data_IF_415368148039
#
_entry.id   IF_415368148039
#
_cell.length_a   1.000
_cell.length_b   1.000
_cell.length_c   1.000
_cell.angle_alpha   90.00
_cell.angle_beta   90.00
_cell.angle_gamma   90.00
#
_symmetry.space_group_name_H-M   'P 1'
#
loop_
_entity.id
_entity.type
_entity.pdbx_description
1 polymer ?
#
# COMPACT_ATOMS: atom_id res chain seq x y z
N UNK A 1 8.55 1.55 -21.55
CA UNK A 1 9.46 2.12 -21.34
C UNK A 1 10.53 0.78 -20.08
N UNK A 2 11.23 0.77 -20.13
CA UNK A 2 12.12 0.50 -18.88
C UNK A 2 11.31 0.19 -17.88
N UNK A 3 11.46 -0.62 -16.85
CA UNK A 3 11.65 -0.72 -15.70
C UNK A 3 12.60 -0.15 -15.25
N UNK A 4 12.57 1.05 -14.16
CA UNK A 4 13.65 1.75 -13.49
C UNK A 4 14.53 0.77 -12.63
N UNK A 5 15.62 0.27 -12.58
CA UNK A 5 16.61 0.07 -11.79
C UNK A 5 16.73 -0.63 -10.10
N UNK A 6 16.68 -1.24 -9.36
CA UNK A 6 16.49 -1.63 -8.26
C UNK A 6 17.53 -0.58 -7.41
N UNK A 7 17.57 0.53 -6.97
CA UNK A 7 18.64 1.30 -5.78
C UNK A 7 18.63 0.58 -4.88
N UNK A 8 20.28 0.10 -4.41
CA UNK A 8 20.19 0.09 -3.01
C UNK A 8 21.45 0.98 -2.18
N UNK A 9 20.34 1.73 -0.86
CA UNK A 9 21.01 2.34 -0.18
C UNK A 9 21.02 1.71 1.24
N UNK A 10 22.14 1.75 1.90
CA UNK A 10 22.01 0.66 3.28
C UNK A 10 21.53 -0.41 3.27
N UNK A 11 20.21 -0.53 4.28
CA UNK A 11 19.69 -1.54 4.34
C UNK A 11 18.01 -1.56 3.44
N UNK A 12 18.23 -0.18 2.65
CA UNK A 12 16.89 -0.23 1.64
C UNK A 12 17.51 -0.20 0.30
N UNK A 13 15.97 -0.48 -0.22
CA UNK A 13 15.19 -1.34 -1.83
C UNK A 13 14.62 -0.13 -2.15
N UNK A 14 14.84 0.13 -3.34
CA UNK A 14 13.46 1.51 -3.71
C UNK A 14 13.97 1.59 -5.88
N UNK A 15 12.81 2.05 -6.10
CA UNK A 15 13.44 2.44 -7.55
C UNK A 15 12.49 4.00 -7.33
N UNK A 16 13.04 4.90 -8.12
CA UNK A 16 13.08 6.39 -8.44
C UNK A 16 13.14 6.65 -10.02
N UNK A 17 12.05 7.62 -10.10
CA UNK A 17 12.04 8.74 -10.99
C UNK A 17 11.69 9.66 -10.93
N UNK A 18 12.32 10.64 -11.66
CA UNK A 18 11.70 11.85 -11.83
C UNK A 18 12.64 13.05 -11.37
N UNK A 19 11.86 14.10 -10.96
CA UNK A 19 12.85 15.46 -10.01
C UNK A 19 11.81 16.14 -9.85
N UNK A 20 12.07 17.10 -8.37
CA UNK A 20 11.07 17.55 -7.63
C UNK A 20 10.90 17.46 -6.68
N UNK A 21 9.90 18.03 -5.78
CA UNK A 21 9.03 17.21 -4.27
C UNK A 21 9.01 15.59 -4.03
N UNK A 22 9.59 15.16 -3.11
CA UNK A 22 8.84 14.14 -3.18
C UNK A 22 7.99 13.30 -2.98
N UNK A 23 7.36 12.04 -3.82
CA UNK A 23 6.57 11.28 -4.12
C UNK A 23 6.33 9.52 -3.24
N UNK A 24 6.36 9.51 -2.27
CA UNK A 24 6.71 8.13 -1.69
C UNK A 24 5.90 7.10 -2.03
N UNK A 25 5.85 6.02 -2.49
CA UNK A 25 4.59 5.11 -2.85
C UNK A 25 4.73 4.43 -2.27
N UNK A 26 3.56 3.59 -1.64
CA UNK A 26 3.94 2.41 -0.60
C UNK A 26 2.83 1.46 -0.68
N UNK A 27 3.45 -0.11 -1.19
CA UNK A 27 2.64 -0.90 -1.55
C UNK A 27 1.87 -2.07 -0.39
N UNK A 28 0.87 -2.27 -1.63
CA UNK A 28 0.01 -3.41 -0.23
C UNK A 28 0.95 -4.85 -0.31
N UNK A 29 0.41 -6.02 0.74
CA UNK A 29 1.23 -6.96 1.11
C UNK A 29 1.84 -7.84 0.10
N UNK A 30 1.02 -7.74 -0.92
CA UNK A 30 1.47 -8.60 -2.50
C UNK A 30 1.79 -7.66 -3.14
N UNK A 31 2.30 -6.92 -3.23
CA UNK A 31 2.66 -5.33 -4.24
C UNK A 31 4.18 -6.03 -4.98
N UNK A 32 3.56 -5.72 -6.09
CA UNK A 32 4.68 -5.88 -6.95
C UNK A 32 5.09 -4.02 -7.30
N UNK A 33 5.95 -4.02 -7.18
CA UNK A 33 6.83 -3.15 -8.29
C UNK A 33 5.77 -2.36 -9.43
N UNK A 34 5.56 -3.97 -10.27
CA UNK A 34 5.19 -3.36 -11.35
C UNK A 34 3.15 -2.96 -11.54
N UNK A 35 2.73 -3.08 -10.46
CA UNK A 35 1.50 -2.38 -9.84
C UNK A 35 1.87 -0.81 -9.63
N UNK A 36 2.53 -0.37 -9.81
CA UNK A 36 2.73 1.29 -9.80
C UNK A 36 3.22 2.15 -11.03
N UNK A 37 3.60 0.72 -11.84
CA UNK A 37 4.61 1.75 -13.23
C UNK A 37 4.15 2.73 -13.45
N UNK A 38 2.16 2.48 -13.70
CA UNK A 38 1.73 3.70 -14.54
C UNK A 38 1.73 5.25 -13.95
N UNK A 39 1.97 5.00 -12.31
CA UNK A 39 1.86 6.32 -11.33
C UNK A 39 3.19 6.37 -11.39
N UNK A 40 4.08 5.79 -11.82
CA UNK A 40 5.64 6.29 -11.58
C UNK A 40 6.02 6.83 -12.44
N UNK A 41 5.38 6.44 -13.99
CA UNK A 41 5.70 7.64 -15.04
C UNK A 41 4.58 8.42 -15.50
N UNK A 42 3.97 8.44 -15.08
CA UNK A 42 2.53 9.41 -14.65
C UNK A 42 2.67 11.10 -13.89
N UNK A 43 3.67 10.62 -12.70
CA UNK A 43 3.73 11.58 -11.55
C UNK A 43 5.42 12.01 -12.06
N UNK A 44 6.43 11.35 -12.96
CA UNK A 44 7.67 11.41 -12.66
C UNK A 44 8.33 13.03 -13.33
N UNK A 45 6.83 13.29 -14.25
CA UNK A 45 7.35 14.98 -14.89
C UNK A 45 7.26 15.66 -14.21
N UNK A 46 6.55 15.64 -12.61
CA UNK A 46 6.20 16.85 -11.80
C UNK A 46 6.72 16.27 -10.27
N UNK A 47 7.35 14.75 -10.10
CA UNK A 47 7.65 14.58 -8.70
C UNK A 47 8.85 14.01 -9.09
N UNK A 48 10.18 14.17 -8.11
CA UNK A 48 10.91 12.41 -7.50
C UNK A 48 9.91 11.46 -7.36
N UNK A 49 9.30 10.39 -7.72
CA UNK A 49 8.72 9.33 -7.44
C UNK A 49 9.53 8.43 -7.19
N UNK A 50 9.12 7.84 -5.61
CA UNK A 50 10.45 6.69 -4.95
C UNK A 50 9.03 5.89 -4.43
N UNK A 51 9.71 4.79 -4.62
CA UNK A 51 9.21 3.62 -3.87
C UNK A 51 9.73 2.69 -3.50
N UNK A 52 9.69 2.52 -2.10
CA UNK A 52 10.40 1.83 -1.21
C UNK A 52 9.87 0.33 -1.25
N UNK A 53 10.60 -0.52 -1.30
CA UNK A 53 10.05 -2.42 -0.91
C UNK A 53 10.25 -2.29 0.32
N UNK A 54 9.12 -2.40 0.77
CA UNK A 54 8.56 -2.35 1.94
C UNK A 54 9.48 -4.14 2.52
N UNK A 55 10.19 -4.36 3.63
CA UNK A 55 10.53 -5.60 4.07
C UNK A 55 9.75 -6.56 4.44
N UNK A 56 8.70 -6.73 4.59
CA UNK A 56 7.41 -7.25 4.59
C UNK A 56 8.02 -9.17 4.46
N UNK A 57 8.77 -9.70 4.10
CA UNK A 57 9.59 -10.77 4.63
C UNK A 57 10.93 -10.84 5.06
N UNK A 58 11.69 -9.87 5.03
CA UNK A 58 13.30 -9.44 5.77
C UNK A 58 12.61 -9.18 7.40
N UNK A 59 11.88 -8.45 7.76
CA UNK A 59 11.54 -7.99 9.42
C UNK A 59 11.81 -9.37 10.07
N UNK A 60 12.44 -9.01 11.12
CA UNK A 60 12.30 -10.11 12.36
C UNK A 60 11.27 -10.87 12.81
N UNK A 61 10.65 -11.98 13.17
CA UNK A 61 9.13 -12.33 13.13
C UNK A 61 8.45 -11.42 14.37
N UNK A 62 9.50 -11.18 15.49
CA UNK A 62 8.95 -10.78 16.36
C UNK A 62 8.41 -9.16 16.63
N UNK A 63 9.04 -8.43 15.14
CA UNK A 63 8.93 -6.85 14.99
C UNK A 63 8.09 -6.90 13.53
N UNK A 64 7.26 -8.46 12.66
CA UNK A 64 7.00 -8.01 11.86
C UNK A 64 5.19 -7.52 12.24
N UNK A 65 5.22 -6.11 11.95
CA UNK A 65 3.85 -5.51 12.61
C UNK A 65 3.65 -4.30 11.34
N UNK A 66 2.81 -3.78 10.92
CA UNK A 66 2.44 -2.38 10.05
C UNK A 66 2.75 -1.19 11.19
N UNK A 67 3.25 -1.37 12.27
CA UNK A 67 3.97 0.10 13.14
C UNK A 67 5.39 0.12 12.62
N UNK A 68 6.10 -1.02 12.70
CA UNK A 68 7.59 -1.70 12.66
C UNK A 68 7.93 -0.74 10.90
N UNK A 69 7.15 -1.52 9.57
CA UNK A 69 6.70 -1.16 8.47
C UNK A 69 6.80 0.60 8.61
N UNK A 70 6.14 0.85 8.72
CA UNK A 70 6.48 2.58 9.57
C UNK A 70 7.25 3.11 9.79
N UNK A 71 7.65 2.44 10.72
CA UNK A 71 9.18 2.59 11.57
C UNK A 71 10.34 2.79 10.06
N UNK A 72 10.20 1.69 9.43
CA UNK A 72 11.38 1.31 8.38
C UNK A 72 11.19 2.26 7.37
N UNK A 73 9.87 3.02 7.06
CA UNK A 73 9.70 3.88 6.42
C UNK A 73 10.52 5.66 6.63
N UNK A 74 10.31 5.86 8.11
CA UNK A 74 11.10 6.30 8.85
C UNK A 74 12.17 6.58 8.63
N UNK A 75 12.90 5.72 8.88
CA UNK A 75 14.17 5.62 8.61
C UNK A 75 14.64 5.60 7.42
N UNK A 76 14.19 5.44 6.27
CA UNK A 76 14.53 5.11 4.82
C UNK A 76 14.31 6.74 4.16
N UNK A 77 13.09 7.81 4.96
CA UNK A 77 12.86 8.94 4.83
C UNK A 77 13.82 10.09 5.55
N UNK A 78 15.04 9.22 6.44
CA UNK A 78 16.01 10.18 7.04
C UNK A 78 17.58 9.62 6.05
N UNK A 79 17.49 8.63 5.47
CA UNK A 79 18.50 8.16 4.87
C UNK A 79 18.91 8.66 3.61
N UNK A 80 17.61 8.79 2.89
CA UNK A 80 17.20 9.56 1.59
C UNK A 80 17.38 11.27 1.83
N UNK A 81 17.25 11.35 3.13
CA UNK A 81 17.20 13.17 3.49
C UNK A 81 16.08 13.97 2.92
N UNK A 82 15.07 12.95 2.74
CA UNK A 82 13.79 13.98 2.33
C UNK A 82 13.34 14.66 3.17
N UNK A 83 12.99 16.02 3.10
CA UNK A 83 12.48 16.92 3.37
C UNK A 83 10.59 16.73 3.97
N UNK A 84 9.93 17.42 3.51
CA UNK A 84 8.81 17.47 3.05
C UNK A 84 8.40 16.24 2.54
N UNK A 85 7.30 15.12 2.61
CA UNK A 85 7.12 14.05 1.57
C UNK A 85 5.50 14.32 1.14
N UNK A 86 5.22 13.91 0.12
CA UNK A 86 3.74 13.28 -0.54
C UNK A 86 4.15 12.15 -0.11
N UNK A 87 2.98 11.17 0.54
CA UNK A 87 2.50 9.98 0.50
C UNK A 87 1.53 9.69 -0.56
N UNK A 88 1.42 8.23 -1.26
CA UNK A 88 0.63 7.50 -1.95
C UNK A 88 0.68 6.22 -1.05
N UNK A 89 -0.12 5.57 -0.45
CA UNK A 89 -0.69 4.04 0.27
C UNK A 89 -1.41 3.47 -0.63
N UNK A 90 -1.34 2.54 -0.92
CA UNK A 90 -2.14 1.19 -1.38
C UNK A 90 -2.76 0.29 -0.16
N UNK A 91 -3.43 -0.06 0.26
CA UNK A 91 -3.88 -1.14 0.77
C UNK A 91 -3.03 -1.23 2.27
N UNK A 92 -2.12 -2.15 2.67
CA UNK A 92 -0.77 -2.15 3.53
C UNK A 92 -0.72 -0.90 3.70
N UNK A 93 0.12 -0.27 2.39
CA UNK A 93 0.85 1.00 2.26
C UNK A 93 0.15 1.98 3.24
N UNK A 94 -1.36 2.40 2.44
CA UNK A 94 -1.75 3.44 3.18
C UNK A 94 -2.01 3.14 4.48
N UNK A 95 -1.94 1.98 5.23
CA UNK A 95 -1.90 1.64 6.89
C UNK A 95 -0.88 2.48 7.47
N UNK A 96 0.45 1.54 6.47
CA UNK A 96 1.96 2.47 6.80
C UNK A 96 2.02 3.83 6.69
N UNK A 97 1.39 4.73 5.87
CA UNK A 97 1.39 5.78 5.46
C UNK A 97 0.32 6.83 6.29
N UNK A 98 -0.35 5.88 6.94
CA UNK A 98 -1.58 6.79 8.08
C UNK A 98 -0.39 6.92 9.57
N UNK A 99 0.03 5.32 9.54
CA UNK A 99 0.99 5.95 10.99
C UNK A 99 2.41 6.15 10.68
N UNK A 100 3.15 6.56 9.71
CA UNK A 100 4.14 7.11 9.61
C UNK A 100 3.62 8.90 9.60
N UNK A 101 2.13 9.33 9.11
CA UNK A 101 1.65 10.83 9.17
C UNK A 101 1.51 10.92 10.32
N UNK A 102 0.63 10.08 11.10
CA UNK A 102 0.64 10.29 12.69
C UNK A 102 1.78 10.51 13.70
N UNK A 103 3.03 10.00 13.26
CA UNK A 103 4.25 9.98 14.40
C UNK A 103 4.84 10.91 13.78
N UNK A 104 4.67 11.57 12.21
CA UNK A 104 5.76 12.50 11.71
C UNK A 104 4.99 13.73 10.81
N UNK A 105 3.53 14.45 11.44
CA UNK A 105 2.85 15.47 10.73
C UNK A 105 3.75 16.11 9.87
N UNK A 106 4.76 16.96 10.16
CA UNK A 106 5.23 18.21 9.77
C UNK A 106 5.62 17.45 8.42
N UNK A 107 6.34 16.38 8.68
CA UNK A 107 7.24 15.90 7.13
C UNK A 107 6.16 15.53 6.57
N UNK A 108 4.92 15.73 6.49
CA UNK A 108 3.90 14.84 5.43
C UNK A 108 3.50 16.16 4.65
N UNK A 109 3.34 16.21 3.51
CA UNK A 109 2.66 17.58 2.32
C UNK A 109 1.37 17.23 2.62
N UNK A 110 0.78 16.08 1.96
CA UNK A 110 -0.04 15.41 1.68
C UNK A 110 -0.39 13.68 1.80
N UNK A 111 -1.41 13.22 2.05
CA UNK A 111 -1.64 11.97 1.75
C UNK A 111 -2.44 11.44 0.96
N UNK A 112 -2.67 10.48 0.08
CA UNK A 112 -3.17 9.75 -0.74
C UNK A 112 -3.36 8.38 -0.61
N UNK A 113 -4.58 7.89 -0.19
CA UNK A 113 -4.80 6.43 0.24
C UNK A 113 -5.72 6.01 -0.80
N UNK A 114 -4.87 5.00 -1.22
CA UNK A 114 -6.01 4.06 -2.16
C UNK A 114 -6.62 2.39 -1.60
N UNK A 115 -7.85 2.55 -1.42
CA UNK A 115 -8.20 0.91 -1.01
C UNK A 115 -7.70 0.67 -0.19
N UNK A 116 -7.01 1.63 1.31
CA UNK A 116 -6.36 1.88 2.41
C UNK A 116 -6.99 0.51 3.89
N UNK A 117 -6.10 -0.41 4.02
CA UNK A 117 -6.24 -0.55 5.42
C UNK A 117 -6.21 0.49 6.42
N UNK A 118 -6.30 -0.09 7.62
CA UNK A 118 -6.22 1.02 8.66
C UNK A 118 -7.54 1.68 10.33
N UNK A 119 -9.17 1.15 9.22
CA UNK A 119 -9.90 1.53 9.96
C UNK A 119 -10.22 -0.46 10.04
N UNK A 120 -10.62 -0.78 8.94
CA UNK A 120 -11.12 -2.21 8.86
C UNK A 120 -11.00 -2.97 8.02
N UNK A 121 -11.33 -4.00 7.12
CA UNK A 121 -11.49 -4.92 6.27
C UNK A 121 -11.36 -6.26 6.32
N UNK A 122 -12.34 -6.68 5.50
CA UNK A 122 -13.08 -8.31 5.42
C UNK A 122 -11.54 -9.20 5.24
N UNK A 123 -11.25 -9.29 6.46
CA UNK A 123 -10.08 -10.52 6.19
C UNK A 123 -10.88 -11.25 5.30
N UNK A 124 -9.57 -12.06 3.96
CA UNK A 124 -9.89 -12.59 3.50
C UNK A 124 -10.21 -14.28 3.88
N UNK A 125 -11.38 -14.51 4.60
CA UNK A 125 -11.84 -15.67 5.13
C UNK A 125 -10.58 -16.59 6.10
N UNK A 126 -11.12 -17.10 7.15
CA UNK A 126 -9.84 -18.17 7.89
C UNK A 126 -9.03 -18.82 7.35
N UNK A 127 -8.91 -18.65 6.19
CA UNK A 127 -7.51 -20.06 5.72
C UNK A 127 -7.62 -20.02 4.39
N UNK A 128 -6.35 -19.78 3.76
CA UNK A 128 -6.24 -20.46 2.68
C UNK A 128 -5.77 -22.39 3.03
N UNK A 129 -7.01 -22.46 2.54
CA UNK A 129 -7.14 -24.37 3.27
C UNK A 129 -6.68 -25.16 2.23
N UNK A 130 -6.45 -24.51 0.95
CA UNK A 130 -6.21 -25.28 -0.51
C UNK A 130 -4.65 -24.27 -0.55
N UNK A 131 -3.59 -23.92 0.04
CA UNK A 131 -2.62 -23.17 0.22
C UNK A 131 -1.49 -24.02 -1.48
N UNK A 132 -1.85 -25.05 -1.60
CA UNK A 132 -0.96 -26.07 -2.31
C UNK A 132 -1.97 -26.24 -3.91
N UNK A 133 -2.94 -25.62 -3.92
CA UNK A 133 -3.68 -25.73 -4.95
C UNK A 133 -3.77 -24.10 -5.56
N UNK A 134 -2.72 -24.14 -6.50
CA UNK A 134 -2.56 -23.05 -7.80
C UNK A 134 -4.21 -22.58 -7.97
N UNK A 135 -4.89 -23.34 -8.38
CA UNK A 135 -6.35 -23.10 -9.17
C UNK A 135 -6.78 -21.98 -7.94
N UNK A 136 -6.95 -22.81 -7.24
CA UNK A 136 -7.69 -21.73 -5.78
C UNK A 136 -6.64 -20.08 -5.41
N UNK A 137 -4.95 -20.02 -5.47
CA UNK A 137 -4.91 -19.42 -5.03
C UNK A 137 -4.73 -18.03 -6.50
N UNK A 138 -5.19 -18.64 -7.22
CA UNK A 138 -5.71 -17.65 -8.47
C UNK A 138 -7.06 -17.11 -8.51
N UNK A 139 -7.75 -17.96 -7.80
CA UNK A 139 -9.33 -17.29 -7.78
C UNK A 139 -9.04 -16.35 -6.82
N UNK A 140 -8.34 -16.55 -5.56
CA UNK A 140 -8.38 -15.73 -4.53
C UNK A 140 -7.38 -14.48 -4.78
N UNK A 141 -6.63 -14.19 -5.58
CA UNK A 141 -5.85 -12.96 -6.34
C UNK A 141 -6.72 -12.37 -7.41
N UNK A 142 -7.65 -12.82 -7.97
CA UNK A 142 -8.67 -12.67 -9.33
C UNK A 142 -9.58 -11.86 -8.37
N UNK A 143 -9.85 -12.52 -7.00
CA UNK A 143 -11.45 -11.76 -6.05
C UNK A 143 -10.53 -10.05 -6.01
N UNK A 144 -8.92 -10.33 -5.82
CA UNK A 144 -8.28 -8.78 -5.42
C UNK A 144 -8.70 -7.30 -6.17
N UNK A 145 -9.00 -7.82 -7.13
CA UNK A 145 -9.03 -7.08 -8.80
C UNK A 145 -10.43 -7.02 -9.57
N UNK A 146 -10.99 -5.83 -9.71
CA UNK A 146 -12.44 -6.12 -10.15
C UNK A 146 -12.45 -6.45 -11.79
N UNK A 147 -11.38 -6.18 -12.35
CA UNK A 147 -10.96 -7.15 -13.74
C UNK A 147 -10.11 -8.38 -13.11
N UNK A 148 -10.70 -9.67 -13.40
CA UNK A 148 -9.54 -10.97 -13.18
C UNK A 148 -8.46 -11.14 -14.15
N UNK A 149 -8.11 -10.21 -15.07
CA UNK A 149 -7.47 -10.48 -16.29
C UNK A 149 -5.75 -9.65 -15.51
N UNK A 150 -6.40 -9.08 -14.83
CA UNK A 150 -5.19 -8.29 -13.72
C UNK A 150 -4.22 -9.55 -12.78
N UNK A 151 -4.91 -10.77 -12.41
CA UNK A 151 -4.59 -11.38 -12.05
C UNK A 151 -3.40 -12.26 -12.62
N UNK A 152 -2.38 -12.03 -12.98
CA UNK A 152 -1.35 -12.09 -13.88
C UNK A 152 -0.48 -13.50 -13.91
N UNK A 153 -0.27 -14.43 -14.17
CA UNK A 153 0.53 -15.80 -13.94
C UNK A 153 1.71 -15.38 -13.20
N UNK A 154 2.36 -14.13 -13.04
CA UNK A 154 3.44 -13.69 -12.68
C UNK A 154 2.80 -13.20 -10.74
N UNK A 155 1.93 -12.53 -10.84
CA UNK A 155 1.72 -12.09 -9.85
C UNK A 155 0.99 -13.61 -8.92
N UNK A 156 -0.02 -14.40 -9.75
CA UNK A 156 -0.18 -15.94 -8.57
C UNK A 156 1.18 -16.60 -8.60
N UNK A 157 1.49 -16.59 -9.16
CA UNK A 157 3.13 -17.84 -8.86
C UNK A 157 3.95 -16.79 -7.67
N UNK A 158 4.07 -15.89 -7.53
CA UNK A 158 4.41 -15.08 -6.38
C UNK A 158 3.42 -15.14 -5.31
N UNK A 159 2.29 -14.68 -5.02
CA UNK A 159 1.31 -15.10 -3.76
C UNK A 159 1.18 -16.86 -3.73
N UNK A 160 1.65 -17.85 -4.62
CA UNK A 160 1.46 -19.51 -4.80
C UNK A 160 2.81 -19.54 -3.87
N UNK A 161 4.22 -19.09 -4.06
CA UNK A 161 5.49 -19.42 -3.48
C UNK A 161 4.97 -18.56 -1.95
N UNK A 162 4.66 -17.15 -1.62
CA UNK A 162 4.37 -16.75 -0.53
C UNK A 162 3.72 -17.42 0.30
N UNK A 163 2.58 -18.08 -0.58
CA UNK A 163 1.78 -18.88 1.04
C UNK A 163 1.84 -19.77 1.10
N UNK A 164 2.76 -20.73 0.23
CA UNK A 164 3.67 -22.21 0.84
C UNK A 164 5.10 -22.13 1.42
N UNK A 165 5.17 -20.90 1.82
CA UNK A 165 6.74 -20.91 2.43
C UNK A 165 5.91 -20.39 3.93
N UNK A 166 6.20 -21.44 4.58
CA UNK A 166 6.12 -21.37 5.92
C UNK A 166 6.59 -20.46 6.65
N UNK A 167 7.62 -19.76 6.66
CA UNK A 167 8.30 -18.24 7.19
C UNK A 167 7.57 -17.32 6.90
N UNK A 168 7.41 -17.04 5.62
CA UNK A 168 6.26 -15.91 4.78
C UNK A 168 5.44 -16.06 4.99
N UNK A 169 4.35 -16.71 5.02
CA UNK A 169 2.74 -16.96 5.44
C UNK A 169 2.95 -16.68 7.23
N UNK A 170 3.61 -16.91 8.06
CA UNK A 170 3.78 -16.65 9.31
C UNK A 170 3.56 -14.86 9.54
N UNK A 171 4.85 -14.33 8.93
CA UNK A 171 5.17 -12.86 8.90
C UNK A 171 3.78 -12.11 7.57
N UNK A 172 3.39 -12.45 7.21
CA UNK A 172 1.84 -12.40 6.39
C UNK A 172 0.75 -12.50 7.36
N UNK A 173 0.82 -13.10 8.21
CA UNK A 173 -0.50 -13.19 9.17
C UNK A 173 0.06 -12.41 10.31
N UNK A 174 1.27 -11.97 10.76
CA UNK A 174 1.39 -11.38 11.72
C UNK A 174 1.30 -9.76 11.41
N UNK A 175 1.50 -9.44 10.07
CA UNK A 175 1.38 -8.24 9.80
C UNK A 175 0.10 -8.02 9.34
N UNK A 176 -0.98 -8.87 8.78
CA UNK A 176 -2.67 -9.27 8.70
C UNK A 176 -3.11 -8.70 10.34
N UNK A 177 -2.67 -9.64 11.23
CA UNK A 177 -3.26 -9.33 12.67
C UNK A 177 -2.92 -8.32 13.04
N UNK A 178 -1.82 -7.39 12.99
CA UNK A 178 -1.55 -6.26 13.56
C UNK A 178 -1.84 -4.79 12.79
N UNK A 179 -2.06 -5.18 11.04
CA UNK A 179 -3.24 -4.16 11.08
C UNK A 179 -4.57 -3.87 11.26
N UNK A 180 -5.54 -5.69 11.44
CA UNK A 180 -7.01 -5.60 12.08
C UNK A 180 -6.56 -4.87 13.59
N UNK A 181 -5.64 -5.16 14.31
CA UNK A 181 -5.34 -4.90 15.75
C UNK A 181 -5.53 -3.14 15.83
N UNK A 182 -4.73 -2.66 14.71
CA UNK A 182 -4.21 -1.36 15.12
C UNK A 182 -5.71 -0.12 14.16
N UNK A 183 -6.56 -0.12 14.65
CA UNK A 183 -7.20 1.10 13.99
C UNK A 183 -7.01 2.01 14.23
N UNK A 184 -7.31 3.02 13.15
CA UNK A 184 -6.51 4.65 13.12
C UNK A 184 -7.94 6.04 13.48
N UNK A 185 -8.90 5.21 13.80
CA UNK A 185 -9.83 6.03 13.61
C UNK A 185 -9.81 7.26 14.65
N UNK A 186 -9.24 7.16 15.49
CA UNK A 186 -8.55 7.88 16.79
C UNK A 186 -7.79 9.09 16.29
N UNK A 187 -6.87 8.62 15.76
CA UNK A 187 -6.08 9.15 15.06
C UNK A 187 -5.91 10.22 13.86
N UNK A 188 -6.95 9.82 13.02
CA UNK A 188 -7.34 10.92 11.90
C UNK A 188 -7.73 11.58 12.16
N UNK A 189 -8.75 12.37 13.19
CA UNK A 189 -8.76 13.69 13.03
C UNK A 189 -7.63 14.80 13.69
N UNK A 190 -6.68 14.55 13.89
CA UNK A 190 -5.06 14.83 14.10
C UNK A 190 -4.23 14.95 12.97
N UNK A 191 -4.85 14.34 12.33
CA UNK A 191 -3.97 14.67 10.77
C UNK A 191 -4.54 15.84 10.13
N UNK A 192 -4.11 16.64 9.82
CA UNK A 192 -4.52 18.20 9.86
C UNK A 192 -3.82 18.55 8.16
N UNK A 193 -3.11 17.59 7.58
CA UNK A 193 -2.91 17.47 6.15
C UNK A 193 -4.16 17.78 5.11
N UNK A 194 -3.68 17.79 4.09
CA UNK A 194 -4.70 17.54 2.74
C UNK A 194 -4.71 16.39 2.56
N UNK A 195 -5.69 15.44 2.30
CA UNK A 195 -5.86 13.72 2.08
C UNK A 195 -6.62 13.78 0.77
N UNK A 196 -5.98 12.93 0.23
CA UNK A 196 -6.85 12.14 -0.98
C UNK A 196 -6.90 11.21 -0.56
N UNK A 197 -8.64 10.50 -0.94
CA UNK A 197 -9.10 9.16 -0.76
C UNK A 197 -9.78 8.71 -2.30
N UNK A 198 -8.96 7.30 -2.87
CA UNK A 198 -9.58 7.19 -4.10
C UNK A 198 -10.10 5.86 -3.81
N UNK A 199 -11.28 5.27 -3.87
CA UNK A 199 -11.58 4.01 -3.86
C UNK A 199 -12.36 3.83 -5.10
N UNK A 200 -12.38 2.12 -4.83
CA UNK A 200 -13.46 1.78 -5.92
C UNK A 200 -14.87 1.17 -5.09
N UNK A 201 -15.98 1.29 -5.81
CA UNK A 201 -17.15 1.20 -5.53
C UNK A 201 -17.38 -0.25 -5.16
N UNK A 202 -16.64 -1.08 -6.15
CA UNK A 202 -17.14 -2.94 -5.96
C UNK A 202 -15.77 -3.20 -5.19
N UNK A 203 -15.23 -2.53 -3.86
CA UNK A 203 -14.56 -3.30 -3.41
C UNK A 203 -14.92 -3.73 -2.41
N UNK A 204 -14.16 -5.35 -2.37
CA UNK A 204 -15.10 -6.60 -1.40
C UNK A 204 -14.03 -6.36 -0.40
N UNK A 205 -12.41 -5.66 -0.25
CA UNK A 205 -11.83 -6.22 0.75
C UNK A 205 -12.03 -5.28 1.52
N UNK A 206 -11.51 -4.04 1.36
CA UNK A 206 -11.70 -2.20 2.06
C UNK A 206 -12.99 -1.80 0.97
N UNK A 207 -13.92 -2.11 1.68
CA UNK A 207 -15.72 -2.24 1.41
C UNK A 207 -15.93 0.04 1.67
N UNK A 208 -16.82 -0.07 0.50
CA UNK A 208 -17.23 1.65 0.24
C UNK A 208 -17.28 2.23 2.00
N UNK A 209 -17.57 2.01 2.77
CA UNK A 209 -18.10 2.15 3.77
C UNK A 209 -16.48 2.77 4.74
N UNK A 210 -15.88 1.87 4.27
CA UNK A 210 -14.30 2.18 5.27
C UNK A 210 -13.84 3.59 4.51
N UNK A 211 -14.20 4.13 2.83
CA UNK A 211 -13.96 4.77 2.79
C UNK A 211 -14.63 6.37 3.18
N UNK A 212 -15.99 6.33 3.53
CA UNK A 212 -16.52 6.82 4.04
C UNK A 212 -16.26 7.37 5.50
N UNK A 213 -15.88 5.92 6.17
CA UNK A 213 -15.44 6.36 7.24
C UNK A 213 -14.06 7.03 7.55
N UNK A 214 -13.19 6.86 6.52
CA UNK A 214 -11.56 7.52 6.08
C UNK A 214 -12.54 9.14 6.07
N UNK A 215 -13.31 9.44 4.99
CA UNK A 215 -13.89 10.66 4.54
C UNK A 215 -14.15 11.16 6.27
N UNK A 216 -15.39 10.77 6.56
CA UNK A 216 -15.37 11.71 7.94
C UNK A 216 -14.99 11.58 9.15
N UNK A 217 -13.42 10.40 8.95
CA UNK A 217 -12.57 10.80 9.84
C UNK A 217 -11.69 11.84 10.00
N UNK A 218 -11.34 12.48 9.03
CA UNK A 218 -10.52 12.86 8.44
C UNK A 218 -10.97 14.80 8.35
N UNK A 219 -10.27 15.74 9.20
CA UNK A 219 -10.72 17.21 8.79
C UNK A 219 -10.41 17.96 7.67
N UNK A 220 -9.79 17.31 6.66
CA UNK A 220 -9.79 18.06 5.40
C UNK A 220 -9.17 16.59 4.16
N UNK A 221 -10.29 16.28 3.67
CA UNK A 221 -10.44 15.23 2.69
C UNK A 221 -11.55 15.46 1.86
N UNK A 222 -10.75 14.63 0.76
CA UNK A 222 -11.78 14.31 -0.65
C UNK A 222 -11.74 12.97 -1.09
N UNK A 223 -12.69 12.98 -1.00
CA UNK A 223 -13.13 11.17 -1.95
C UNK A 223 -13.91 10.80 -3.28
N UNK A 224 -12.73 10.27 -3.86
CA UNK A 224 -13.04 10.37 -5.35
C UNK A 224 -13.21 8.67 -5.36
N UNK A 225 -14.41 7.77 -6.42
CA UNK A 225 -15.01 7.10 -6.32
C UNK A 225 -14.40 6.37 -7.67
N UNK A 226 -14.15 5.40 -7.91
CA UNK A 226 -13.83 4.79 -9.19
C UNK A 226 -15.16 3.38 -9.39
N UNK A 227 -15.77 3.78 -10.42
CA UNK A 227 -16.91 3.49 -10.97
C UNK A 227 -16.88 1.92 -11.77
N UNK A 228 -16.01 2.26 -12.68
CA UNK A 228 -15.76 1.07 -13.24
C UNK A 228 -13.81 0.71 -12.89
N UNK A 229 -13.39 0.31 -12.28
CA UNK A 229 -11.85 0.02 -12.10
C UNK A 229 -11.25 -0.93 -12.92
N UNK A 230 -10.75 -0.17 -14.12
CA UNK A 230 -9.02 -1.17 -14.64
C UNK A 230 -8.80 -0.11 -13.32
N UNK A 231 -8.06 -0.77 -12.23
CA UNK A 231 -7.77 -0.51 -11.32
C UNK A 231 -5.94 0.59 -11.63
N UNK A 232 -5.05 0.75 -12.17
CA UNK A 232 -3.94 1.35 -12.31
C UNK A 232 -4.01 2.51 -13.45
N UNK A 233 -4.98 2.13 -14.44
CA UNK A 233 -5.67 3.32 -15.81
C UNK A 233 -6.02 4.67 -15.12
N UNK A 234 -7.21 4.42 -14.21
CA UNK A 234 -7.85 5.15 -13.65
C UNK A 234 -7.31 6.13 -12.35
N UNK A 235 -6.47 5.36 -11.69
CA UNK A 235 -5.74 6.31 -10.72
C UNK A 235 -4.59 6.93 -11.49
N UNK A 236 -4.07 7.05 -12.12
CA UNK A 236 -3.03 7.96 -13.09
C UNK A 236 -3.92 8.77 -13.38
N UNK A 237 -5.17 8.92 -13.77
CA UNK A 237 -5.89 10.03 -14.51
C UNK A 237 -6.45 10.28 -13.69
N UNK A 238 -6.92 10.11 -11.94
CA UNK A 238 -7.45 10.59 -11.42
C UNK A 238 -6.15 11.90 -10.18
N UNK A 239 -5.75 11.38 -10.24
CA UNK A 239 -4.13 12.59 -8.99
C UNK A 239 -3.79 13.23 -10.11
#
# INVERSE_FOLDING_TARGET
MDTPSIIEKGEYKYVELGQGEPLVVLHGLFGALSNFTDVLNHFSSRFRVIIPMLPIYELPMLSTSAKNLAKHIEGFVDELELGKVHLLGNSLGGHVGLIFTRDNLERVSSLTLTASSGLYENAFGNSFPRREDKSFIREKVAVTFFDPKHATDDLVDECFEAVNSREKVLRILSIAKSAIRHNMSKDLPQMTIPVCLIWGRNDIITPPEVAEDFQNGFPDSDLFWIEEPSCNEQLAKMI
#
